data_IF_405102961878
#
_entry.id   IF_405102961878
#
_cell.length_a   1.000
_cell.length_b   1.000
_cell.length_c   1.000
_cell.angle_alpha   90.00
_cell.angle_beta   90.00
_cell.angle_gamma   90.00
#
_symmetry.space_group_name_H-M   'P 1'
#
loop_
_entity.id
_entity.type
_entity.pdbx_description
1 polymer ?
#
# COMPACT_ATOMS: atom_id res chain seq x y z
N UNK A 1 -28.97 4.42 -25.23
CA UNK A 1 -27.81 4.39 -24.37
C UNK A 1 -28.52 4.60 -22.59
N UNK A 2 -28.93 4.48 -22.13
CA UNK A 2 -29.45 4.76 -20.74
C UNK A 2 -29.31 3.55 -20.40
N UNK A 3 -28.63 2.83 -20.47
CA UNK A 3 -28.65 1.31 -19.86
C UNK A 3 -27.45 0.67 -19.10
N UNK A 4 -26.49 1.92 -19.62
CA UNK A 4 -25.10 1.63 -19.06
C UNK A 4 -24.92 1.76 -17.44
N UNK A 5 -24.22 1.07 -16.47
CA UNK A 5 -23.95 1.28 -15.05
C UNK A 5 -22.70 1.61 -14.59
N UNK A 6 -22.22 2.95 -14.44
CA UNK A 6 -21.01 2.97 -14.12
C UNK A 6 -20.38 2.56 -12.87
N UNK A 7 -19.39 1.81 -12.31
CA UNK A 7 -18.46 1.14 -11.56
C UNK A 7 -17.34 2.29 -11.43
N UNK A 8 -17.04 3.09 -10.48
CA UNK A 8 -16.07 3.34 -10.37
C UNK A 8 -15.49 4.14 -8.86
N UNK A 9 -14.59 4.64 -8.58
CA UNK A 9 -14.21 5.60 -7.04
C UNK A 9 -15.03 6.40 -7.31
N UNK A 10 -14.67 7.12 -5.82
CA UNK A 10 -15.11 8.48 -5.47
C UNK A 10 -14.53 9.47 -6.08
N UNK A 11 -13.55 9.55 -6.99
CA UNK A 11 -12.86 10.57 -7.82
C UNK A 11 -13.90 11.77 -7.62
N UNK A 12 -13.63 13.35 -7.65
CA UNK A 12 -14.84 14.01 -8.39
C UNK A 12 -14.92 14.32 -9.38
N UNK A 13 -13.69 14.18 -10.07
CA UNK A 13 -13.56 14.60 -11.43
C UNK A 13 -14.33 13.69 -12.66
N UNK A 14 -14.32 12.06 -12.13
CA UNK A 14 -14.80 11.01 -12.78
C UNK A 14 -16.01 10.63 -12.51
N UNK A 15 -16.73 11.28 -11.49
CA UNK A 15 -18.14 11.55 -10.87
C UNK A 15 -18.68 12.59 -11.85
N UNK A 16 -18.22 13.88 -11.79
CA UNK A 16 -18.72 14.93 -12.52
C UNK A 16 -18.76 14.51 -14.26
N UNK A 17 -17.79 13.74 -14.63
CA UNK A 17 -17.42 13.48 -16.05
C UNK A 17 -19.03 11.70 -16.17
N UNK A 18 -19.47 11.82 -15.32
CA UNK A 18 -20.66 10.39 -15.19
C UNK A 18 -21.97 11.35 -15.12
N UNK A 19 -21.84 12.43 -14.69
CA UNK A 19 -23.34 12.98 -14.23
C UNK A 19 -24.54 12.71 -14.70
N UNK A 20 -24.72 12.41 -15.33
CA UNK A 20 -25.49 12.01 -16.77
C UNK A 20 -26.33 10.39 -16.29
N UNK A 21 -25.24 9.70 -15.68
CA UNK A 21 -25.22 8.18 -16.20
C UNK A 21 -25.23 7.92 -14.46
N UNK A 22 -25.61 6.66 -14.69
CA UNK A 22 -25.98 5.62 -13.36
C UNK A 22 -24.96 5.22 -12.69
N UNK A 23 -24.46 5.74 -11.62
CA UNK A 23 -22.88 5.43 -11.05
C UNK A 23 -22.87 4.35 -9.74
N UNK A 24 -22.35 3.21 -9.73
CA UNK A 24 -21.94 2.74 -8.77
C UNK A 24 -21.03 2.88 -7.65
N UNK A 25 -20.84 2.99 -6.29
CA UNK A 25 -19.56 3.43 -6.36
C UNK A 25 -18.51 1.73 -5.80
N UNK A 26 -17.47 1.87 -6.75
CA UNK A 26 -16.35 0.66 -6.19
C UNK A 26 -16.19 0.33 -4.85
N UNK A 27 -16.84 -1.10 -4.53
CA UNK A 27 -16.74 -1.57 -3.30
C UNK A 27 -15.07 -2.02 -2.30
N UNK A 28 -14.37 -2.21 -3.76
CA UNK A 28 -12.63 -1.95 -2.78
C UNK A 28 -12.06 -1.10 -2.75
N UNK A 29 -12.38 -0.45 -3.40
CA UNK A 29 -12.37 1.72 -2.70
C UNK A 29 -12.91 1.86 -1.67
N UNK A 30 -14.11 1.43 -1.36
CA UNK A 30 -14.81 2.16 0.03
C UNK A 30 -14.14 1.41 1.18
N UNK A 31 -13.60 0.12 0.96
CA UNK A 31 -13.30 -0.82 1.78
C UNK A 31 -11.60 -0.14 2.02
N UNK A 32 -10.54 -0.12 1.38
CA UNK A 32 -9.39 0.44 1.20
C UNK A 32 -9.77 1.71 1.73
N UNK A 33 -10.81 2.80 1.99
CA UNK A 33 -10.91 4.00 2.72
C UNK A 33 -11.41 3.41 3.70
N UNK A 34 -12.42 2.47 4.55
CA UNK A 34 -12.55 2.04 6.33
C UNK A 34 -11.17 1.75 6.64
N UNK A 35 -9.87 0.86 6.07
CA UNK A 35 -9.09 0.32 6.62
C UNK A 35 -7.82 2.13 6.72
N UNK A 36 -7.74 2.89 5.59
CA UNK A 36 -6.97 4.01 5.68
C UNK A 36 -7.97 5.24 6.88
N UNK A 37 -9.09 4.99 6.94
CA UNK A 37 -9.87 5.37 8.37
C UNK A 37 -9.55 5.04 9.83
N UNK A 38 -9.17 3.74 9.73
CA UNK A 38 -9.17 2.99 11.10
C UNK A 38 -7.53 3.44 11.42
N UNK A 39 -7.17 3.01 10.73
CA UNK A 39 -5.20 2.57 10.95
C UNK A 39 -4.46 4.35 11.03
N UNK A 40 -5.35 5.59 10.42
CA UNK A 40 -3.99 6.35 9.71
C UNK A 40 -5.58 7.38 10.66
N UNK A 41 -6.64 7.43 11.13
CA UNK A 41 -7.41 8.39 11.55
C UNK A 41 -7.69 9.44 10.66
N UNK A 42 -7.78 9.39 9.77
CA UNK A 42 -7.95 10.54 8.54
C UNK A 42 -9.41 11.00 8.24
N UNK A 43 -9.79 11.51 9.64
CA UNK A 43 -11.08 12.29 9.95
C UNK A 43 -11.54 13.08 9.26
N UNK A 44 -12.71 12.81 8.50
CA UNK A 44 -13.44 13.32 7.25
C UNK A 44 -13.85 15.15 7.31
N UNK A 45 -13.17 15.88 8.34
CA UNK A 45 -13.08 17.14 8.50
C UNK A 45 -11.98 17.68 7.90
N UNK A 46 -12.27 18.85 6.23
CA UNK A 46 -12.03 19.73 5.90
C UNK A 46 -10.37 20.24 6.68
N UNK A 47 -9.79 19.62 7.25
CA UNK A 47 -8.04 19.52 6.80
C UNK A 47 -7.42 18.96 6.00
N UNK A 48 -7.23 19.94 4.42
CA UNK A 48 -6.68 19.46 3.58
C UNK A 48 -5.34 18.28 3.66
N UNK A 49 -5.12 17.05 3.18
CA UNK A 49 -4.05 16.44 2.67
C UNK A 49 -2.70 16.94 3.58
N UNK A 50 -2.88 15.97 4.49
CA UNK A 50 -1.25 15.44 4.83
C UNK A 50 -0.72 14.87 5.86
N UNK A 51 -1.08 13.19 5.65
CA UNK A 51 -0.74 12.62 6.66
C UNK A 51 0.77 12.54 6.16
N UNK A 52 2.29 13.53 7.31
CA UNK A 52 3.07 13.97 6.65
C UNK A 52 3.93 12.36 7.71
N UNK A 53 4.66 11.19 7.34
CA UNK A 53 5.70 10.61 8.27
C UNK A 53 6.80 11.52 8.48
N UNK A 54 7.24 11.04 9.39
CA UNK A 54 8.36 12.07 9.93
C UNK A 54 9.26 11.95 8.56
N UNK A 55 10.10 13.01 8.02
CA UNK A 55 10.93 13.48 6.86
C UNK A 55 11.65 12.45 6.60
N UNK A 56 11.74 11.06 5.42
CA UNK A 56 12.70 10.49 4.90
C UNK A 56 11.47 10.37 3.71
N UNK A 57 10.27 10.84 3.04
CA UNK A 57 9.39 10.38 2.20
C UNK A 57 9.35 11.98 1.19
N UNK A 58 10.41 11.69 -0.10
CA UNK A 58 10.26 12.32 -1.43
C UNK A 58 10.15 10.75 -1.84
N UNK A 59 8.65 10.71 -2.50
CA UNK A 59 8.75 9.49 -3.28
C UNK A 59 9.01 10.41 -4.78
N UNK A 60 9.71 9.70 -5.45
CA UNK A 60 10.26 10.48 -7.01
C UNK A 60 10.48 9.43 -7.61
N UNK A 61 9.22 8.46 -7.72
CA UNK A 61 9.36 7.58 -8.58
C UNK A 61 8.23 6.78 -9.16
N UNK A 62 6.95 7.67 -9.25
CA UNK A 62 5.93 7.08 -10.68
C UNK A 62 7.04 7.23 -11.94
N UNK A 63 7.48 6.14 -11.90
CA UNK A 63 7.70 5.60 -13.83
C UNK A 63 6.76 4.08 -13.22
N UNK A 64 5.89 4.35 -14.46
CA UNK A 64 4.63 3.29 -14.97
C UNK A 64 5.86 2.01 -16.05
N UNK A 65 6.03 0.73 -15.57
CA UNK A 65 6.02 -0.36 -16.35
C UNK A 65 5.43 -1.91 -15.60
N UNK A 66 3.79 -1.71 -16.47
CA UNK A 66 3.15 -2.66 -17.04
C UNK A 66 3.93 -2.93 -17.97
N UNK A 67 4.81 -3.74 -17.95
CA UNK A 67 5.03 -4.58 -19.74
C UNK A 67 4.12 -5.94 -19.27
N UNK A 68 3.33 -6.12 -19.68
CA UNK A 68 2.63 -7.60 -19.90
C UNK A 68 3.33 -8.01 -21.27
N UNK A 69 3.45 -9.49 -20.93
CA UNK A 69 4.36 -9.70 -21.90
C UNK A 69 3.09 -10.59 -23.23
N UNK A 70 3.12 -10.04 -23.98
CA UNK A 70 3.03 -10.98 -25.32
C UNK A 70 3.35 -10.72 -26.13
N UNK A 71 3.81 -11.77 -26.40
CA UNK A 71 5.17 -12.36 -27.72
C UNK A 71 4.19 -12.80 -28.83
N UNK A 72 3.70 -11.93 -29.51
CA UNK A 72 3.34 -12.86 -31.11
C UNK A 72 4.04 -11.80 -32.20
N UNK A 73 4.84 -12.47 -33.04
CA UNK A 73 5.32 -12.21 -34.38
C UNK A 73 4.64 -11.98 -35.34
N UNK A 74 4.90 -10.70 -35.73
CA UNK A 74 4.22 -10.81 -37.30
C UNK A 74 5.19 -9.83 -37.98
N UNK A 75 6.18 -10.25 -38.85
CA UNK A 75 7.11 -9.21 -39.39
C UNK A 75 6.17 -8.10 -40.84
N UNK A 76 6.40 -7.28 -41.16
CA UNK A 76 6.38 -6.87 -42.16
C UNK A 76 6.25 -5.18 -42.15
N UNK A 77 6.80 -4.17 -42.27
CA UNK A 77 7.65 -3.64 -43.23
C UNK A 77 7.35 -2.84 -44.27
N UNK A 78 7.29 -1.49 -44.05
CA UNK A 78 7.40 -0.19 -44.61
C UNK A 78 7.63 1.11 -44.43
N UNK A 79 8.99 1.41 -45.03
CA UNK A 79 9.11 2.93 -44.28
C UNK A 79 9.03 4.11 -44.75
N UNK A 80 9.03 5.05 -43.62
CA UNK A 80 8.70 6.56 -43.94
C UNK A 80 9.70 7.47 -43.52
N UNK A 81 10.69 8.31 -44.28
CA UNK A 81 11.24 9.30 -43.53
C UNK A 81 10.62 10.50 -43.24
N UNK A 82 10.78 11.28 -41.65
CA UNK A 82 10.42 12.13 -41.95
C UNK A 82 11.15 13.46 -40.75
N UNK A 83 11.85 14.65 -41.33
CA UNK A 83 12.52 15.10 -40.43
C UNK A 83 11.62 15.76 -39.36
N UNK A 84 12.26 16.04 -37.92
CA UNK A 84 11.45 16.87 -37.01
C UNK A 84 12.32 17.34 -35.60
N UNK A 85 13.14 18.14 -35.24
CA UNK A 85 13.87 18.55 -34.65
C UNK A 85 12.89 19.16 -33.42
N UNK A 86 13.58 18.55 -32.03
CA UNK A 86 13.99 19.50 -31.09
C UNK A 86 13.29 20.52 -30.60
N UNK A 87 12.02 20.50 -29.88
CA UNK A 87 11.72 21.25 -29.00
C UNK A 87 10.78 21.09 -27.64
N UNK A 88 10.92 20.47 -26.62
CA UNK A 88 10.38 19.84 -25.46
C UNK A 88 11.35 20.13 -24.31
N UNK A 89 12.25 20.80 -24.36
CA UNK A 89 13.00 21.06 -22.75
C UNK A 89 13.15 22.68 -22.50
N UNK A 90 11.98 23.24 -21.91
CA UNK A 90 11.91 24.58 -21.51
C UNK A 90 10.36 25.21 -20.79
N UNK A 91 10.38 24.04 -20.17
CA UNK A 91 8.71 24.73 -19.01
C UNK A 91 8.51 23.67 -18.13
N UNK A 92 9.49 24.72 -16.59
CA UNK A 92 8.78 24.22 -15.19
C UNK A 92 10.25 24.12 -14.10
N UNK A 93 11.22 25.64 -14.53
CA UNK A 93 11.57 26.57 -13.36
C UNK A 93 11.07 27.09 -12.68
N UNK A 94 10.26 26.96 -11.46
CA UNK A 94 9.90 27.92 -10.38
C UNK A 94 9.07 27.35 -9.72
N UNK A 95 9.24 26.39 -8.51
CA UNK A 95 8.51 26.33 -7.39
C UNK A 95 9.41 26.91 -6.06
N UNK A 96 8.82 27.54 -5.64
CA UNK A 96 9.74 28.18 -4.46
C UNK A 96 9.84 27.38 -3.02
N UNK A 97 10.81 27.14 -2.84
CA UNK A 97 11.53 26.45 -1.38
C UNK A 97 10.42 27.40 -0.55
N UNK A 98 9.73 26.42 0.29
CA UNK A 98 9.21 27.61 1.75
C UNK A 98 9.70 26.61 3.03
N UNK A 99 10.34 26.99 4.39
CA UNK A 99 10.76 26.59 5.28
C UNK A 99 10.45 26.05 6.35
N UNK A 100 10.40 25.26 6.49
CA UNK A 100 10.61 24.67 8.23
C UNK A 100 9.61 24.85 9.25
N UNK A 101 7.68 25.19 9.20
CA UNK A 101 7.40 24.90 10.53
C UNK A 101 6.25 23.92 10.20
N UNK A 102 6.31 22.89 9.17
CA UNK A 102 5.48 21.90 9.62
C UNK A 102 5.91 20.58 10.03
N UNK A 103 7.10 20.32 10.75
CA UNK A 103 7.26 19.14 11.23
C UNK A 103 6.79 18.83 12.80
N UNK A 104 6.36 19.83 13.50
CA UNK A 104 5.55 20.28 14.93
C UNK A 104 4.36 19.17 15.01
N UNK A 105 3.25 19.10 14.04
CA UNK A 105 2.49 18.99 14.20
C UNK A 105 2.01 17.07 13.67
N UNK A 106 3.13 16.48 13.19
CA UNK A 106 2.78 15.24 12.82
C UNK A 106 3.22 14.75 14.08
N UNK A 107 4.66 14.99 14.95
CA UNK A 107 4.71 14.08 16.25
C UNK A 107 3.94 14.55 17.11
N UNK A 108 3.15 15.80 17.46
CA UNK A 108 1.79 15.83 18.63
C UNK A 108 0.62 14.98 18.24
N UNK A 109 0.43 14.56 16.98
CA UNK A 109 -0.64 13.30 16.82
C UNK A 109 -0.28 11.77 17.27
N UNK A 110 0.90 11.74 17.06
CA UNK A 110 1.29 10.20 17.61
C UNK A 110 1.72 10.29 18.77
N UNK A 111 1.91 11.38 19.45
CA UNK A 111 2.07 11.07 21.03
C UNK A 111 0.34 10.62 22.01
N UNK A 112 -0.88 11.37 20.90
CA UNK A 112 -2.22 11.10 21.53
C UNK A 112 -2.54 9.81 21.50
N UNK A 113 -2.08 9.07 20.26
CA UNK A 113 -2.95 7.78 20.25
C UNK A 113 -3.12 6.54 21.00
N UNK A 114 -4.01 6.02 21.37
CA UNK A 114 -3.54 4.78 22.40
C UNK A 114 -2.41 3.88 22.08
N UNK A 115 -1.46 3.19 23.01
CA UNK A 115 -0.46 2.75 23.61
C UNK A 115 0.11 1.59 22.44
N UNK A 116 -1.48 1.02 21.92
CA UNK A 116 -1.22 -0.64 21.21
C UNK A 116 -1.54 0.18 19.43
N UNK A 117 -2.32 1.34 19.57
CA UNK A 117 -2.37 1.82 18.11
C UNK A 117 -1.02 2.06 17.92
N UNK A 118 -0.15 2.45 18.69
CA UNK A 118 1.05 3.34 18.51
C UNK A 118 2.15 2.61 18.33
N UNK A 119 2.32 0.94 18.93
CA UNK A 119 2.49 -0.44 18.35
C UNK A 119 2.24 -0.47 16.95
N UNK A 120 1.34 -1.44 16.81
CA UNK A 120 1.19 -1.47 15.19
C UNK A 120 1.21 -0.32 14.19
N UNK A 121 1.03 0.97 14.57
CA UNK A 121 1.66 1.71 13.40
C UNK A 121 3.26 1.80 13.18
N UNK A 122 3.61 1.94 14.64
CA UNK A 122 5.68 1.60 14.26
C UNK A 122 5.81 0.40 13.87
N UNK A 123 5.31 -0.99 14.00
CA UNK A 123 5.57 -1.99 13.17
C UNK A 123 5.30 -1.85 11.74
N UNK A 124 4.59 -1.36 11.70
CA UNK A 124 4.10 -1.33 9.90
C UNK A 124 5.47 -0.08 9.43
N UNK A 125 5.89 0.78 10.22
CA UNK A 125 6.77 1.80 9.82
C UNK A 125 8.50 0.90 9.12
N UNK A 126 8.35 0.20 10.52
CA UNK A 126 9.77 -0.41 10.68
C UNK A 126 9.62 -1.72 9.17
N UNK A 127 8.68 -1.94 8.84
CA UNK A 127 8.36 -3.23 8.40
C UNK A 127 8.86 -2.53 6.38
N UNK A 128 8.14 -1.19 6.56
CA UNK A 128 8.42 -0.72 5.27
C UNK A 128 9.79 -0.08 5.31
N UNK A 129 10.65 0.32 6.62
CA UNK A 129 11.96 0.91 5.87
C UNK A 129 12.92 -0.15 5.84
N UNK A 130 12.62 -1.39 6.66
CA UNK A 130 13.16 -2.75 6.34
C UNK A 130 13.33 -2.99 4.83
N UNK A 131 11.99 -3.18 4.20
CA UNK A 131 11.93 -3.56 2.39
C UNK A 131 13.05 -2.36 2.12
N UNK A 132 12.83 -1.11 2.42
CA UNK A 132 13.42 0.14 1.30
C UNK A 132 15.39 -0.25 1.69
N UNK A 133 15.18 -0.49 3.13
CA UNK A 133 16.29 -0.70 3.19
C UNK A 133 17.30 -2.11 2.01
N UNK A 134 16.54 -3.21 2.31
CA UNK A 134 16.84 -4.41 1.69
C UNK A 134 16.93 -4.05 0.37
N UNK A 135 16.32 -3.67 -0.56
CA UNK A 135 16.11 -2.75 -2.24
C UNK A 135 17.49 -1.76 -2.39
N UNK A 136 17.71 -1.18 -1.24
CA UNK A 136 18.67 0.52 -1.34
C UNK A 136 20.18 -0.94 -1.63
N UNK A 137 20.23 -1.67 -0.43
CA UNK A 137 21.59 -2.69 -0.74
C UNK A 137 21.53 -3.91 -1.70
N UNK A 138 20.04 -3.40 -2.23
CA UNK A 138 20.13 -4.86 -3.84
C UNK A 138 19.88 -6.53 -3.05
N UNK A 139 19.42 -6.77 -1.37
CA UNK A 139 19.40 -8.10 -1.04
C UNK A 139 18.56 -8.84 -1.64
N UNK A 140 17.15 -8.37 -2.10
CA UNK A 140 16.40 -9.17 -2.93
C UNK A 140 17.30 -10.29 -3.83
N UNK A 141 17.82 -10.12 -4.70
CA UNK A 141 18.64 -10.95 -5.30
C UNK A 141 19.14 -12.08 -4.52
N UNK A 142 19.82 -11.88 -3.26
CA UNK A 142 20.28 -12.90 -2.21
C UNK A 142 19.30 -13.63 -1.65
N UNK A 143 18.05 -12.89 -1.81
CA UNK A 143 16.68 -14.02 -1.00
C UNK A 143 16.05 -14.95 -1.81
N UNK A 144 16.48 -14.12 -3.31
CA UNK A 144 15.65 -15.17 -4.34
C UNK A 144 16.86 -16.45 -4.80
N UNK A 145 17.90 -16.10 -4.32
CA UNK A 145 19.36 -17.07 -4.37
C UNK A 145 18.65 -18.20 -3.33
N UNK A 146 18.38 -17.60 -2.29
CA UNK A 146 18.16 -18.68 -1.35
C UNK A 146 16.12 -19.43 -1.61
N UNK A 147 15.73 -19.30 -2.35
CA UNK A 147 14.20 -19.72 -2.74
C UNK A 147 13.50 -18.98 -1.56
N UNK A 148 13.93 -17.62 -1.10
CA UNK A 148 12.97 -17.06 -0.09
C UNK A 148 12.12 -16.03 -0.63
N UNK A 149 11.03 -15.18 -0.17
CA UNK A 149 10.47 -14.49 -0.88
C UNK A 149 10.76 -13.28 -0.34
N UNK A 150 11.24 -12.54 -1.75
CA UNK A 150 11.73 -11.33 -2.28
C UNK A 150 10.70 -10.04 -1.55
N UNK A 151 11.11 -9.16 -0.45
CA UNK A 151 10.62 -8.00 0.05
C UNK A 151 9.72 -7.21 -1.19
N UNK A 152 8.40 -7.37 -0.53
CA UNK A 152 7.26 -6.13 -1.95
C UNK A 152 7.43 -4.97 -1.13
N UNK A 153 7.64 -3.81 -1.79
CA UNK A 153 6.94 -2.88 -1.34
C UNK A 153 5.92 -2.38 -1.37
N UNK A 154 5.43 -1.53 -0.88
CA UNK A 154 3.80 -0.99 -0.36
C UNK A 154 3.44 0.44 -0.79
N UNK A 155 2.61 0.33 -1.30
CA UNK A 155 1.84 2.12 -1.38
C UNK A 155 0.73 1.87 0.21
N UNK A 156 0.80 2.72 0.98
CA UNK A 156 -0.04 2.72 1.85
C UNK A 156 -1.48 3.11 1.95
N UNK A 157 -1.92 3.59 0.45
CA UNK A 157 -3.01 3.82 0.32
C UNK A 157 -3.53 2.94 -0.37
N UNK A 158 -2.92 1.47 -0.65
CA UNK A 158 -3.45 0.10 -1.23
C UNK A 158 -3.61 -1.26 -0.18
N UNK A 159 -4.58 -0.95 0.27
CA UNK A 159 -3.87 -2.50 2.02
C UNK A 159 -3.68 -3.74 1.56
N UNK A 160 -4.17 -4.10 -0.15
CA UNK A 160 -3.22 -5.39 -0.84
C UNK A 160 -2.14 -5.45 -0.61
N UNK A 161 -1.19 -4.15 -1.02
CA UNK A 161 0.25 -3.95 -1.42
C UNK A 161 0.80 -3.78 0.14
N UNK A 162 -0.03 -3.07 1.18
CA UNK A 162 0.22 -3.24 2.52
C UNK A 162 0.39 -4.38 2.70
N UNK A 163 -0.24 -5.70 2.69
CA UNK A 163 -0.62 -6.56 3.60
C UNK A 163 0.52 -7.56 2.79
N UNK A 164 0.77 -7.75 1.55
CA UNK A 164 1.83 -8.54 0.30
C UNK A 164 2.85 -7.85 1.64
N UNK A 165 3.33 -6.59 1.54
CA UNK A 165 4.65 -6.14 2.14
C UNK A 165 4.97 -7.18 3.35
N UNK A 166 4.07 -6.54 4.39
CA UNK A 166 4.07 -7.19 5.55
C UNK A 166 4.14 -8.88 5.42
N UNK A 167 3.80 -9.74 4.97
CA UNK A 167 3.34 -10.90 4.57
C UNK A 167 5.10 -11.32 4.11
N UNK A 168 5.46 -10.24 3.21
CA UNK A 168 6.96 -10.83 2.30
C UNK A 168 7.95 -10.44 3.91
N UNK A 169 8.21 -9.25 4.60
CA UNK A 169 9.10 -9.61 5.40
C UNK A 169 8.60 -10.61 6.49
N UNK A 170 7.56 -10.83 7.15
CA UNK A 170 7.33 -11.92 8.12
C UNK A 170 8.16 -13.11 7.53
N UNK A 171 7.60 -13.68 5.99
CA UNK A 171 8.59 -14.79 5.77
C UNK A 171 9.52 -15.08 5.75
N UNK A 172 10.34 -13.89 5.20
CA UNK A 172 11.93 -13.70 4.61
C UNK A 172 12.70 -13.16 6.24
N UNK A 173 11.97 -13.46 7.28
CA UNK A 173 13.13 -12.23 8.50
C UNK A 173 14.12 -13.58 8.88
N UNK A 174 14.11 -14.88 8.83
CA UNK A 174 14.94 -16.19 9.24
C UNK A 174 15.87 -16.28 7.94
N UNK A 175 15.69 -15.76 6.74
CA UNK A 175 16.60 -16.27 5.95
C UNK A 175 17.02 -14.83 5.73
N UNK A 176 16.65 -13.18 5.76
CA UNK A 176 17.34 -11.59 6.33
C UNK A 176 18.29 -12.00 7.80
N UNK A 177 18.19 -12.75 8.38
CA UNK A 177 18.78 -12.58 10.06
C UNK A 177 20.14 -13.82 9.36
N UNK A 178 20.36 -14.61 8.81
CA UNK A 178 21.48 -15.55 8.10
C UNK A 178 22.06 -14.11 6.98
N UNK A 179 21.11 -13.76 6.12
CA UNK A 179 22.11 -13.01 5.07
C UNK A 179 22.87 -11.77 5.86
N UNK A 180 22.24 -11.19 6.89
CA UNK A 180 22.77 -10.03 7.69
C UNK A 180 23.72 -10.55 8.20
N UNK A 181 23.61 -11.90 8.99
CA UNK A 181 25.01 -12.20 9.77
C UNK A 181 25.97 -12.56 8.51
N UNK A 182 26.03 -13.16 7.31
CA UNK A 182 27.09 -13.59 6.72
C UNK A 182 27.68 -12.46 5.83
N UNK A 183 27.06 -11.24 5.47
CA UNK A 183 27.80 -10.07 4.79
C UNK A 183 27.85 -8.93 6.32
N UNK A 184 27.62 -9.22 7.62
CA UNK A 184 28.21 -8.33 8.54
C UNK A 184 27.36 -6.91 8.96
N UNK A 185 26.17 -7.24 8.69
CA UNK A 185 25.01 -5.86 8.40
C UNK A 185 24.65 -5.68 9.78
N UNK A 186 24.10 -4.50 9.94
CA UNK A 186 23.52 -4.34 11.55
C UNK A 186 21.92 -4.85 11.13
N UNK A 187 22.08 -5.80 11.91
CA UNK A 187 20.39 -6.56 12.63
C UNK A 187 19.86 -5.81 13.64
N UNK A 188 20.19 -4.69 13.94
CA UNK A 188 19.19 -4.07 14.73
C UNK A 188 17.96 -3.16 14.33
N UNK A 189 18.33 -3.07 12.99
CA UNK A 189 16.66 -3.22 11.84
C UNK A 189 15.50 -3.98 11.75
N UNK A 190 16.35 -5.39 11.98
CA UNK A 190 15.26 -6.57 12.07
C UNK A 190 14.65 -6.89 13.28
N UNK A 191 15.64 -6.44 14.34
CA UNK A 191 15.48 -7.17 16.12
C UNK A 191 14.19 -6.14 16.54
N UNK A 192 14.02 -4.94 16.18
CA UNK A 192 13.18 -3.56 15.80
C UNK A 192 11.75 -4.47 15.57
N UNK A 193 11.62 -5.43 14.92
CA UNK A 193 10.46 -5.77 14.76
C UNK A 193 9.45 -6.67 15.43
N UNK A 194 8.82 -6.22 16.31
CA UNK A 194 7.90 -6.89 16.91
C UNK A 194 7.14 -8.25 15.87
N UNK A 195 7.47 -9.36 16.10
CA UNK A 195 7.03 -10.62 15.01
C UNK A 195 6.01 -11.06 15.41
N UNK A 196 5.68 -11.10 16.86
CA UNK A 196 4.65 -11.65 16.99
C UNK A 196 3.25 -10.44 16.77
N UNK A 197 3.53 -9.19 17.04
CA UNK A 197 2.47 -8.17 16.69
C UNK A 197 2.37 -8.27 15.11
N UNK A 198 3.20 -8.68 14.08
CA UNK A 198 3.37 -8.39 12.86
C UNK A 198 2.49 -9.61 12.06
N UNK A 199 2.61 -10.76 12.70
CA UNK A 199 1.84 -12.01 12.53
C UNK A 199 0.25 -11.36 12.82
N UNK A 200 0.01 -11.25 14.27
CA UNK A 200 -1.29 -11.07 14.94
C UNK A 200 -2.10 -10.18 13.61
N UNK A 201 -1.23 -8.29 12.78
CA UNK A 201 -1.43 -7.82 12.16
C UNK A 201 -1.94 -8.18 10.84
N UNK A 202 -1.14 -9.56 10.50
CA UNK A 202 -1.50 -9.93 9.26
C UNK A 202 -2.50 -10.88 8.88
N UNK A 203 -2.92 -11.15 10.16
CA UNK A 203 -4.01 -12.24 10.74
C UNK A 203 -5.37 -11.37 10.51
N UNK A 204 -5.13 -10.40 10.99
CA UNK A 204 -6.01 -9.57 11.09
C UNK A 204 -6.79 -8.59 9.86
N UNK A 205 -5.93 -9.09 8.73
CA UNK A 205 -5.83 -8.30 7.75
C UNK A 205 -6.54 -9.39 6.67
N UNK A 206 -6.17 -10.54 6.73
CA UNK A 206 -6.51 -11.69 5.95
C UNK A 206 -7.91 -11.92 5.68
N UNK A 207 -9.06 -12.08 6.44
CA UNK A 207 -10.34 -11.84 5.98
C UNK A 207 -10.29 -10.52 5.05
N UNK A 208 -10.10 -9.25 5.23
CA UNK A 208 -10.08 -8.24 4.47
C UNK A 208 -9.29 -8.34 2.83
N UNK A 209 -8.21 -9.32 2.53
CA UNK A 209 -7.85 -9.89 1.57
C UNK A 209 -8.79 -10.75 0.75
N UNK A 210 -9.06 -11.70 1.69
CA UNK A 210 -10.35 -12.23 0.98
C UNK A 210 -11.26 -11.83 0.63
N UNK A 211 -11.89 -10.76 0.94
CA UNK A 211 -12.74 -9.99 0.54
C UNK A 211 -12.64 -9.41 -1.02
N UNK A 212 -11.17 -8.54 -0.90
CA UNK A 212 -10.71 -7.49 -1.97
C UNK A 212 -10.56 -8.19 -2.81
N UNK A 213 -9.90 -9.54 -3.07
CA UNK A 213 -9.47 -10.73 -4.01
C UNK A 213 -10.70 -10.97 -4.60
N UNK A 214 -12.29 -11.41 -3.80
CA UNK A 214 -13.41 -11.60 -4.25
C UNK A 214 -14.01 -10.60 -4.92
N UNK A 215 -14.18 -9.66 -4.71
CA UNK A 215 -15.05 -8.70 -5.07
C UNK A 215 -13.98 -7.70 -6.49
N UNK A 216 -12.69 -7.70 -6.46
CA UNK A 216 -12.59 -7.50 -7.75
C UNK A 216 -12.15 -8.37 -8.62
N UNK A 217 -12.88 -9.51 -8.33
CA UNK A 217 -12.46 -10.46 -9.52
C UNK A 217 -12.93 -10.02 -10.89
N UNK A 218 -12.52 -10.38 -11.73
CA UNK A 218 -13.62 -10.45 -13.13
C UNK A 218 -13.74 -11.38 -13.69
N UNK A 219 -13.20 -12.52 -13.57
CA UNK A 219 -13.54 -14.37 -13.78
C UNK A 219 -14.76 -14.47 -13.16
N UNK A 220 -15.84 -13.93 -12.25
CA UNK A 220 -16.79 -14.38 -11.82
C UNK A 220 -17.59 -13.08 -11.37
N UNK A 221 -19.16 -13.06 -11.34
CA UNK A 221 -19.66 -12.06 -11.18
C UNK A 221 -19.55 -11.89 -9.83
N UNK A 222 -19.39 -10.96 -9.33
CA UNK A 222 -18.69 -10.25 -7.91
C UNK A 222 -19.81 -9.11 -7.17
N UNK A 223 -20.83 -9.04 -8.33
CA UNK A 223 -21.63 -7.55 -6.99
C UNK A 223 -22.31 -8.35 -5.76
N UNK A 224 -22.66 -9.76 -6.00
CA UNK A 224 -23.54 -10.48 -5.27
C UNK A 224 -23.20 -10.69 -4.42
N UNK A 225 -21.89 -10.40 -3.57
CA UNK A 225 -20.90 -10.99 -2.93
C UNK A 225 -20.84 -10.06 -2.09
N UNK A 226 -21.05 -8.76 -2.24
CA UNK A 226 -20.70 -7.28 -1.53
C UNK A 226 -21.18 -7.73 -0.55
N UNK A 227 -22.28 -7.63 0.07
CA UNK A 227 -23.11 -8.01 1.03
C UNK A 227 -22.71 -9.29 2.74
N UNK A 228 -22.59 -10.61 1.58
CA UNK A 228 -21.47 -11.46 2.30
C UNK A 228 -20.18 -11.00 2.73
N UNK A 229 -19.70 -9.79 1.95
CA UNK A 229 -18.40 -9.90 2.21
C UNK A 229 -18.19 -8.69 3.62
N UNK A 230 -19.33 -8.06 3.61
CA UNK A 230 -19.64 -6.89 4.91
C UNK A 230 -20.08 -8.09 5.88
N UNK A 231 -21.05 -8.93 5.80
CA UNK A 231 -20.89 -9.94 7.10
C UNK A 231 -19.28 -10.47 7.29
N UNK A 232 -18.60 -11.00 6.54
CA UNK A 232 -17.53 -11.42 6.49
C UNK A 232 -16.23 -10.79 7.44
N UNK A 233 -16.26 -9.49 7.15
CA UNK A 233 -15.22 -8.58 7.69
C UNK A 233 -15.98 -8.31 9.26
N UNK A 234 -17.67 -8.26 9.51
CA UNK A 234 -17.97 -7.51 10.74
C UNK A 234 -18.02 -8.83 11.76
N UNK A 235 -18.35 -10.17 11.36
CA UNK A 235 -17.57 -11.23 12.17
C UNK A 235 -16.11 -11.67 12.48
N UNK A 236 -15.40 -10.91 11.72
CA UNK A 236 -13.64 -10.89 11.72
C UNK A 236 -13.41 -9.75 12.90
N UNK A 237 -14.54 -9.27 12.91
CA UNK A 237 -14.07 -7.42 14.33
C UNK A 237 -14.75 -7.94 15.35
N UNK A 238 -15.30 -9.31 15.62
CA UNK A 238 -16.20 -9.77 16.76
C UNK A 238 -14.87 -9.46 17.58
N UNK A 239 -15.10 -8.92 19.02
CA UNK A 239 -13.95 -9.12 20.08
C UNK A 239 -13.99 -10.93 20.34
N UNK A 240 -12.61 -11.25 20.80
CA UNK A 240 -12.61 -12.73 21.38
C UNK A 240 -12.13 -12.45 22.55
N UNK A 241 -12.33 -13.65 23.59
CA UNK A 241 -11.94 -13.60 24.52
C UNK A 241 -10.38 -13.54 25.06
N UNK A 242 -9.73 -13.99 23.98
CA UNK A 242 -7.84 -13.51 23.86
C UNK A 242 -7.22 -12.31 23.90
N UNK A 243 -8.54 -11.32 23.45
CA UNK A 243 -7.94 -10.18 22.83
C UNK A 243 -7.42 -9.07 24.32
N UNK A 244 -8.25 -9.41 25.74
CA UNK A 244 -8.47 -8.55 26.76
C UNK A 244 -6.96 -9.61 27.52
N UNK A 245 -6.59 -10.21 27.36
CA UNK A 245 -5.43 -11.15 28.06
C UNK A 245 -4.10 -10.89 28.18
N UNK A 246 -3.74 -9.47 27.14
CA UNK A 246 -2.11 -8.95 26.70
C UNK A 246 -2.29 -7.81 27.63
N UNK A 247 -2.60 -7.33 28.56
CA UNK A 247 -2.15 -6.11 29.29
C UNK A 247 -1.38 -7.10 30.87
N UNK A 248 -0.20 -7.81 30.65
CA UNK A 248 0.83 -7.03 31.72
C UNK A 248 2.10 -7.36 30.94
N UNK A 249 2.50 -6.34 30.37
CA UNK A 249 4.16 -6.20 30.19
C UNK A 249 4.64 -4.59 30.10
#
# INVERSE_FOLDING_TARGET
MSDIIWVCDGGSNLLKALEKFTVVRCVAHRLNNCLQTIFFQTNASKVKKHILFPDHFHDESEDEDDQDSNNENEQNDDGFDDDGVNDRQKACAKYNFIPSNKKSNAISFIAQLPTDVKRILVTIVQCKELVKYVKKINLNQDLEDRNALVLLQCTIVRWLSLLNCLESVNKSLITLGEIFEEKNLNKAKLDKINVCLLNKLIDFLKPWEYVMKRVQSSKIPSIHIVTPSICIINSSLETKSDDSKQDKG
#
